data_IF_145608861836
#
_entry.id   IF_145608861836
#
_cell.length_a   1.000
_cell.length_b   1.000
_cell.length_c   1.000
_cell.angle_alpha   90.00
_cell.angle_beta   90.00
_cell.angle_gamma   90.00
#
_symmetry.space_group_name_H-M   'P 1'
#
loop_
_entity.id
_entity.type
_entity.pdbx_description
1 polymer ?
#
# COMPACT_ATOMS: atom_id res chain seq x y z
N UNK A 1 10.37 -9.81 -2.79
CA UNK A 1 9.41 -8.57 -2.56
C UNK A 1 9.80 -8.02 -1.22
N UNK A 2 9.95 -8.25 -0.16
CA UNK A 2 10.02 -8.13 1.64
C UNK A 2 11.63 -7.72 1.46
N UNK A 3 12.28 -8.57 0.92
CA UNK A 3 14.03 -8.34 1.28
C UNK A 3 14.02 -6.88 0.08
N UNK A 4 13.50 -6.93 -1.12
CA UNK A 4 14.19 -5.71 -2.22
C UNK A 4 13.95 -4.35 -1.09
N UNK A 5 12.03 -4.42 -0.67
CA UNK A 5 11.48 -3.26 -0.20
C UNK A 5 12.83 -3.00 1.52
N UNK A 6 13.21 -3.85 2.12
CA UNK A 6 13.64 -3.36 3.04
C UNK A 6 14.88 -2.63 2.91
N UNK A 7 15.49 -3.25 1.90
CA UNK A 7 16.80 -2.71 0.77
C UNK A 7 17.43 -1.66 0.58
N UNK A 8 15.72 -1.21 0.23
CA UNK A 8 15.37 -0.30 -0.60
C UNK A 8 15.72 1.27 0.64
N UNK A 9 14.85 0.43 1.86
CA UNK A 9 14.49 1.40 2.54
C UNK A 9 15.78 1.82 3.38
N UNK A 10 16.65 0.87 3.48
CA UNK A 10 18.07 1.15 3.76
C UNK A 10 18.87 1.69 3.23
N UNK A 11 18.93 1.65 2.06
CA UNK A 11 19.70 2.27 1.20
C UNK A 11 19.54 3.79 1.39
N UNK A 12 18.20 4.14 1.17
CA UNK A 12 17.96 5.73 0.85
C UNK A 12 17.95 6.21 2.54
N UNK A 13 18.42 5.58 3.15
CA UNK A 13 18.00 5.88 4.81
C UNK A 13 16.51 6.56 5.57
N UNK A 14 15.27 5.42 4.96
CA UNK A 14 14.07 5.61 4.95
C UNK A 14 13.97 4.89 6.47
N UNK A 15 13.52 5.98 7.51
CA UNK A 15 13.20 4.97 8.58
C UNK A 15 11.60 4.18 8.85
N UNK A 16 11.29 3.25 9.07
CA UNK A 16 10.30 2.87 9.10
C UNK A 16 9.22 3.17 10.08
N UNK A 17 9.24 4.20 10.91
CA UNK A 17 8.48 4.93 11.01
C UNK A 17 7.84 6.08 10.27
N UNK A 18 8.50 6.26 9.46
CA UNK A 18 7.82 7.01 8.43
C UNK A 18 7.22 6.74 6.87
N UNK A 19 6.94 5.22 7.18
CA UNK A 19 6.52 4.93 5.82
C UNK A 19 5.40 4.24 6.25
N UNK A 20 4.23 4.77 5.30
CA UNK A 20 2.79 4.70 5.22
C UNK A 20 2.44 3.93 4.20
N UNK A 21 2.53 2.40 4.28
CA UNK A 21 1.94 1.80 3.53
C UNK A 21 0.89 1.58 2.83
N UNK A 22 0.21 1.24 1.30
CA UNK A 22 -0.78 0.72 1.09
C UNK A 22 -0.54 -0.63 0.41
N UNK A 23 -0.60 -1.66 1.22
CA UNK A 23 -0.33 -3.13 0.50
C UNK A 23 -1.86 -3.73 -0.17
N UNK A 24 -1.78 -5.05 -0.90
CA UNK A 24 -2.78 -5.83 -1.28
C UNK A 24 -2.71 -6.77 0.05
N UNK A 25 -3.72 -7.39 0.20
CA UNK A 25 -4.74 -7.82 1.51
C UNK A 25 -3.42 -9.24 1.91
N UNK A 26 -2.71 -9.95 0.78
CA UNK A 26 -2.76 -11.18 0.81
C UNK A 26 -0.77 -11.24 1.04
N UNK A 27 -0.61 -9.54 0.99
CA UNK A 27 1.26 -9.33 1.27
C UNK A 27 0.61 -9.11 2.44
N UNK A 28 0.12 -8.56 3.83
CA UNK A 28 0.23 -7.92 4.38
C UNK A 28 0.67 -8.52 6.20
N UNK A 29 0.09 -9.86 6.23
CA UNK A 29 0.78 -10.86 7.33
C UNK A 29 2.55 -11.37 6.91
N UNK A 30 2.86 -11.26 5.65
CA UNK A 30 4.50 -11.45 5.66
C UNK A 30 4.91 -10.39 5.74
N UNK A 31 4.65 -9.15 5.16
CA UNK A 31 5.23 -8.17 5.23
C UNK A 31 5.30 -7.81 6.86
N UNK A 32 4.29 -7.94 7.34
CA UNK A 32 4.38 -7.34 8.57
C UNK A 32 5.33 -8.55 9.53
N UNK A 33 4.99 -9.89 9.50
CA UNK A 33 6.58 -10.42 9.63
C UNK A 33 7.70 -10.05 9.36
N UNK A 34 8.17 -9.63 8.30
CA UNK A 34 9.16 -8.67 8.19
C UNK A 34 9.30 -7.42 8.67
N UNK A 35 8.92 -7.19 9.54
CA UNK A 35 8.64 -5.51 10.28
C UNK A 35 8.45 -4.60 9.74
N UNK A 36 7.71 -4.87 8.53
CA UNK A 36 7.38 -3.04 7.68
C UNK A 36 6.43 -3.25 7.74
N UNK A 37 5.61 -1.88 8.39
CA UNK A 37 4.51 -1.66 8.57
C UNK A 37 3.56 -1.38 7.51
N UNK A 38 2.35 -1.96 7.65
CA UNK A 38 1.47 -2.79 6.74
C UNK A 38 0.28 -1.56 6.62
N UNK A 39 -0.65 -1.78 6.06
CA UNK A 39 -2.01 -1.29 5.55
C UNK A 39 -2.73 -1.99 6.28
N UNK A 40 -3.02 -3.25 5.83
CA UNK A 40 -3.56 -3.97 5.86
C UNK A 40 -3.18 -5.46 6.08
N UNK A 41 -3.89 -6.54 7.35
CA UNK A 41 -3.36 -7.77 6.95
C UNK A 41 -4.63 -8.33 7.64
N UNK A 42 -4.37 -10.12 7.64
CA UNK A 42 -4.97 -11.28 8.19
C UNK A 42 -6.11 -10.59 9.35
N UNK A 43 -5.75 -9.88 10.05
CA UNK A 43 -6.19 -9.44 11.52
C UNK A 43 -7.24 -8.67 11.16
N UNK A 44 -8.48 -8.91 10.81
CA UNK A 44 -9.32 -8.24 10.05
C UNK A 44 -9.73 -7.47 11.03
N UNK A 45 -10.17 -7.56 12.20
CA UNK A 45 -10.84 -7.33 13.56
C UNK A 45 -9.90 -6.05 14.47
N UNK A 46 -8.52 -5.56 13.91
CA UNK A 46 -7.90 -4.97 14.32
C UNK A 46 -8.45 -3.71 13.55
N UNK A 47 -8.80 -3.67 12.18
CA UNK A 47 -9.05 -2.71 11.25
C UNK A 47 -10.34 -2.23 12.23
N UNK A 48 -10.82 -2.46 12.58
CA UNK A 48 -12.54 -2.18 12.56
C UNK A 48 -12.67 -0.39 13.55
N UNK A 49 -13.45 0.09 13.42
CA UNK A 49 -13.20 1.31 13.91
C UNK A 49 -13.44 1.39 15.35
N UNK A 50 -13.47 0.89 15.97
CA UNK A 50 -13.29 0.56 17.02
C UNK A 50 -11.76 0.95 17.65
N UNK A 51 -11.07 0.16 17.03
CA UNK A 51 -9.50 0.45 17.55
C UNK A 51 -8.77 1.18 16.88
N UNK A 52 -9.53 2.22 15.73
CA UNK A 52 -8.63 3.04 14.90
C UNK A 52 -9.21 3.98 14.93
N UNK A 53 -9.47 4.98 16.21
CA UNK A 53 -10.78 6.11 16.03
C UNK A 53 -11.76 6.68 14.91
N UNK A 54 -12.75 5.75 15.11
CA UNK A 54 -13.40 6.14 13.99
C UNK A 54 -13.06 5.18 12.45
N UNK A 55 -12.12 5.32 11.87
CA UNK A 55 -11.78 4.84 11.14
C UNK A 55 -11.78 3.46 10.34
N UNK A 56 -12.52 2.97 9.18
CA UNK A 56 -12.95 1.59 9.08
C UNK A 56 -11.77 1.34 7.83
N UNK A 57 -10.50 0.91 8.66
CA UNK A 57 -9.89 0.49 7.07
C UNK A 57 -9.50 -0.35 6.91
N UNK A 58 -10.43 -1.50 7.53
CA UNK A 58 -11.11 -2.72 5.98
C UNK A 58 -12.23 -2.43 5.24
N UNK A 59 -13.07 -1.60 5.72
CA UNK A 59 -13.58 -1.27 4.30
C UNK A 59 -13.16 -0.23 3.58
N UNK A 60 -12.02 0.75 4.22
CA UNK A 60 -11.99 1.73 2.54
C UNK A 60 -10.46 0.86 2.33
N UNK A 61 -10.06 0.07 2.63
CA UNK A 61 -8.98 -0.91 1.64
C UNK A 61 -10.35 -1.39 0.68
N UNK A 62 -11.10 -2.13 1.23
CA UNK A 62 -12.03 -2.64 -0.10
C UNK A 62 -12.51 -2.09 -0.98
N UNK A 63 -12.92 -0.77 -0.44
CA UNK A 63 -14.00 0.43 -1.74
C UNK A 63 -12.35 0.77 -2.36
N UNK A 64 -11.25 0.94 -1.93
CA UNK A 64 -10.32 1.19 -2.88
C UNK A 64 -9.94 0.17 -3.77
N UNK A 65 -10.24 -0.54 -3.17
CA UNK A 65 -9.16 -2.14 -4.12
C UNK A 65 -9.96 -2.13 -5.49
N UNK A 66 -11.18 -2.65 -4.90
CA UNK A 66 -12.39 -2.75 -6.08
C UNK A 66 -12.85 -1.39 -6.77
N UNK A 67 -12.27 -0.46 -6.48
CA UNK A 67 -12.53 1.00 -7.44
C UNK A 67 -14.26 1.54 -6.85
N UNK A 68 -14.73 1.11 -6.18
CA UNK A 68 -16.49 1.83 -5.60
C UNK A 68 -16.08 3.30 -4.87
N UNK A 69 -14.62 3.46 -4.75
CA UNK A 69 -14.55 4.67 -4.55
C UNK A 69 -12.95 4.76 -5.10
N UNK A 70 -12.49 6.31 -5.59
CA UNK A 70 -11.46 6.40 -6.21
C UNK A 70 -10.34 6.72 -5.05
N UNK A 71 -9.17 5.53 -5.30
CA UNK A 71 -8.47 4.90 -4.54
C UNK A 71 -7.45 6.37 -4.21
N UNK A 72 -7.15 6.98 -4.88
CA UNK A 72 -6.22 8.37 -4.53
C UNK A 72 -6.98 9.19 -3.15
N UNK A 73 -8.45 9.23 -3.10
CA UNK A 73 -8.67 9.26 -1.57
C UNK A 73 -8.38 8.63 -0.55
N UNK A 74 -8.14 7.21 -0.58
CA UNK A 74 -7.79 6.51 0.41
C UNK A 74 -6.15 7.30 0.77
N UNK A 75 -5.67 7.24 -0.52
CA UNK A 75 -4.14 7.25 -0.22
C UNK A 75 -4.04 9.07 0.61
N UNK A 76 -4.46 9.67 0.17
CA UNK A 76 -4.37 10.71 1.09
C UNK A 76 -5.17 10.67 2.02
N UNK A 77 -6.49 9.99 2.57
CA UNK A 77 -6.92 9.68 3.88
C UNK A 77 -5.73 9.40 4.44
N UNK A 78 -4.73 8.77 4.57
CA UNK A 78 -4.50 8.22 5.30
C UNK A 78 -2.70 8.34 5.04
N UNK A 79 -2.37 9.43 4.55
CA UNK A 79 -1.05 10.07 3.80
C UNK A 79 -0.21 8.69 3.16
N UNK A 80 -0.62 7.91 2.56
CA UNK A 80 0.32 7.18 1.87
C UNK A 80 1.57 7.63 0.88
N UNK A 81 2.52 7.17 1.82
CA UNK A 81 3.60 7.32 0.49
C UNK A 81 4.25 6.15 -0.30
N UNK A 82 3.77 5.16 0.27
CA UNK A 82 4.28 3.60 -0.72
C UNK A 82 3.29 2.93 -1.08
N UNK A 83 2.85 2.10 -1.92
CA UNK A 83 2.00 1.46 -2.77
C UNK A 83 2.77 -0.14 -2.84
N UNK A 84 2.11 -1.12 -2.66
CA UNK A 84 2.37 -2.55 -3.41
C UNK A 84 1.22 -3.04 -3.42
N UNK A 85 1.04 -3.22 -5.23
CA UNK A 85 -0.55 -3.62 -5.63
C UNK A 85 0.21 -4.96 -6.88
N UNK A 86 -0.79 -6.00 -6.81
CA UNK A 86 -0.48 -7.14 -7.92
C UNK A 86 -0.18 -6.33 -9.50
N UNK A 87 0.46 -6.70 -9.60
CA UNK A 87 1.11 -6.53 -10.93
C UNK A 87 -0.40 -6.35 -11.97
N UNK A 88 -1.22 -7.13 -11.66
CA UNK A 88 -2.56 -6.70 -12.63
C UNK A 88 -3.67 -6.40 -12.04
N UNK A 89 -3.52 -5.62 -10.75
CA UNK A 89 -4.58 -5.31 -9.98
C UNK A 89 -4.98 -3.86 -10.39
N UNK A 90 -6.84 -3.39 -10.91
CA UNK A 90 -7.51 -3.17 -11.51
C UNK A 90 -6.07 -1.88 -11.22
N UNK A 91 -6.09 -1.36 -9.85
CA UNK A 91 -5.33 -0.13 -9.54
C UNK A 91 -4.07 0.15 -10.23
N UNK A 92 -3.40 -0.51 -10.05
CA UNK A 92 -2.43 -0.55 -11.19
C UNK A 92 -2.53 -0.30 -12.35
N UNK A 93 -3.13 -0.83 -12.96
CA UNK A 93 -3.90 -1.10 -14.58
C UNK A 93 -3.69 0.93 -14.81
N UNK A 94 -5.29 1.45 -13.71
CA UNK A 94 -5.04 2.90 -13.92
C UNK A 94 -4.00 3.53 -13.72
N UNK A 95 -3.00 3.46 -13.03
CA UNK A 95 -2.20 4.14 -12.74
C UNK A 95 -1.00 3.86 -14.05
N UNK A 96 -0.93 2.78 -14.68
CA UNK A 96 -0.17 2.99 -15.85
C UNK A 96 -0.33 3.36 -17.03
N UNK A 97 -2.35 2.99 -17.60
CA UNK A 97 -2.89 3.17 -18.20
C UNK A 97 -3.31 4.86 -18.51
N UNK A 98 -3.38 5.37 -17.19
CA UNK A 98 -4.11 6.91 -17.61
C UNK A 98 -2.34 7.64 -17.22
N UNK A 99 -1.70 7.25 -16.86
CA UNK A 99 -0.27 8.04 -16.77
C UNK A 99 -0.34 8.70 -15.59
N UNK A 100 -0.76 8.46 -14.60
CA UNK A 100 -1.32 9.29 -13.12
C UNK A 100 0.28 9.52 -12.85
N UNK A 101 0.32 10.69 -12.37
CA UNK A 101 1.35 11.84 -11.76
C UNK A 101 1.69 11.33 -10.39
N UNK A 102 2.89 11.22 -9.83
CA UNK A 102 3.46 11.25 -8.87
C UNK A 102 3.29 9.65 -8.05
N UNK A 103 3.27 8.95 -9.27
CA UNK A 103 3.95 7.80 -8.76
C UNK A 103 4.99 7.11 -9.74
N UNK A 104 6.29 6.67 -8.42
CA UNK A 104 7.30 6.34 -9.32
C UNK A 104 7.63 5.03 -8.98
N UNK A 105 8.12 4.10 -9.86
CA UNK A 105 8.18 2.97 -9.84
C UNK A 105 9.72 2.68 -9.40
N UNK A 106 9.15 1.77 -8.07
CA UNK A 106 10.97 1.31 -7.81
C UNK A 106 10.92 -0.11 -7.93
N UNK A 107 9.72 -0.87 -7.58
CA UNK A 107 10.80 -2.39 -8.45
C UNK A 107 9.12 -3.11 -9.18
N UNK A 108 9.29 -3.43 -9.84
CA UNK A 108 8.15 -4.45 -10.67
C UNK A 108 8.74 -5.84 -11.16
N UNK A 109 8.58 -7.03 -10.75
CA UNK A 109 8.28 -8.23 -11.30
C UNK A 109 7.13 -8.63 -11.99
N UNK A 110 7.06 -10.44 -12.35
CA UNK A 110 6.03 -11.02 -12.74
C UNK A 110 4.57 -11.00 -11.79
N UNK A 111 4.59 -10.31 -10.99
CA UNK A 111 3.87 -10.78 -9.54
C UNK A 111 3.34 -9.20 -9.10
N UNK A 112 3.85 -8.40 -8.70
CA UNK A 112 3.89 -7.21 -7.88
C UNK A 112 4.42 -5.86 -8.72
N UNK A 113 3.83 -4.64 -8.18
CA UNK A 113 4.71 -3.54 -8.27
C UNK A 113 4.94 -2.57 -7.33
N UNK A 114 6.06 -1.66 -6.91
CA UNK A 114 6.29 -1.47 -5.52
C UNK A 114 6.33 0.18 -6.32
N UNK A 115 5.52 1.10 -5.64
CA UNK A 115 5.63 2.55 -6.39
C UNK A 115 6.37 3.58 -5.04
N UNK A 116 6.58 4.57 -4.67
CA UNK A 116 6.83 5.19 -4.08
C UNK A 116 5.44 6.55 -4.86
N UNK A 117 4.97 7.22 -3.51
CA UNK A 117 4.22 8.47 -4.08
C UNK A 117 4.84 9.45 -3.95
N UNK A 118 5.07 10.16 -4.70
CA UNK A 118 6.03 11.39 -4.38
C UNK A 118 5.13 13.59 -4.88
N UNK A 119 3.92 13.35 -4.14
CA UNK A 119 2.94 14.08 -4.56
C UNK A 119 3.36 15.29 -3.62
#
# INVERSE_FOLDING_TARGET
MSDYILEYFEENNIELKDVRLYNEYNYGSYLLYRGIPVFIDSRCDLYAPEYNGGRDIFMDFIKSSNLSIWFESTFKKYDINYVILYKDSKMNMIIKEANLEGYKLLKQDSKFVFYKIEK
#
